data_IF_412302905675
#
_entry.id   IF_412302905675
#
_cell.length_a   1.000
_cell.length_b   1.000
_cell.length_c   1.000
_cell.angle_alpha   90.00
_cell.angle_beta   90.00
_cell.angle_gamma   90.00
#
_symmetry.space_group_name_H-M   'P 1'
#
loop_
_entity.id
_entity.type
_entity.pdbx_description
1 polymer ?
#
# COMPACT_ATOMS: atom_id res chain seq x y z
N UNK A 1 -25.26 -36.64 24.46
CA UNK A 1 -26.10 -35.69 25.24
C UNK A 1 -25.80 -35.70 26.57
N UNK A 2 -25.48 -34.75 26.84
CA UNK A 2 -24.77 -34.05 28.31
C UNK A 2 -25.16 -33.92 29.47
N UNK A 3 -26.61 -34.16 29.28
CA UNK A 3 -27.40 -33.75 30.20
C UNK A 3 -28.47 -34.56 30.64
N UNK A 4 -28.49 -35.83 30.08
CA UNK A 4 -29.24 -36.75 30.57
C UNK A 4 -30.55 -37.12 29.39
N UNK A 5 -30.52 -35.79 28.46
CA UNK A 5 -32.00 -35.87 27.30
C UNK A 5 -31.73 -36.75 26.47
N UNK A 6 -32.94 -36.98 25.50
CA UNK A 6 -33.12 -38.40 25.03
C UNK A 6 -32.67 -37.73 23.55
N UNK A 7 -31.77 -38.30 23.10
CA UNK A 7 -31.23 -38.06 21.11
C UNK A 7 -32.24 -38.30 20.40
N UNK A 8 -33.41 -38.93 20.61
CA UNK A 8 -34.82 -38.75 19.32
C UNK A 8 -35.39 -37.03 19.98
N UNK A 9 -35.28 -36.69 21.10
CA UNK A 9 -36.14 -35.20 21.41
C UNK A 9 -34.95 -34.42 20.67
N UNK A 10 -33.85 -34.01 20.88
CA UNK A 10 -33.43 -33.16 20.33
C UNK A 10 -33.04 -33.49 18.49
N UNK A 11 -33.04 -34.44 17.84
CA UNK A 11 -33.44 -34.45 16.92
C UNK A 11 -34.69 -34.02 16.22
N UNK A 12 -36.07 -34.34 17.13
CA UNK A 12 -36.90 -33.75 16.15
C UNK A 12 -36.82 -32.24 16.55
N UNK A 13 -36.58 -31.62 18.15
CA UNK A 13 -36.28 -30.26 17.94
C UNK A 13 -35.51 -29.32 16.99
N UNK A 14 -34.31 -30.59 16.49
CA UNK A 14 -33.46 -29.74 15.28
C UNK A 14 -33.63 -30.07 14.45
N UNK A 15 -34.84 -30.76 13.83
CA UNK A 15 -35.33 -31.17 12.86
C UNK A 15 -34.40 -32.16 12.05
N UNK A 16 -33.29 -32.76 12.34
CA UNK A 16 -32.40 -33.78 11.93
C UNK A 16 -32.32 -34.78 12.33
N UNK A 17 -31.97 -35.95 11.41
CA UNK A 17 -31.82 -37.53 11.80
C UNK A 17 -30.80 -37.23 12.69
N UNK A 18 -31.73 -38.66 14.25
CA UNK A 18 -30.82 -39.03 15.02
C UNK A 18 -29.49 -39.74 14.75
N UNK A 19 -28.83 -40.17 14.05
CA UNK A 19 -27.72 -40.54 13.40
C UNK A 19 -26.79 -39.45 12.89
N UNK A 20 -26.97 -38.52 12.65
CA UNK A 20 -26.20 -36.70 12.81
C UNK A 20 -25.53 -36.47 14.07
N UNK A 21 -26.55 -36.76 15.11
CA UNK A 21 -26.22 -36.79 16.22
C UNK A 21 -25.18 -37.37 17.21
N UNK A 22 -25.32 -38.62 16.82
CA UNK A 22 -24.22 -39.79 16.92
C UNK A 22 -23.01 -39.34 16.94
N UNK A 23 -22.91 -39.10 15.06
CA UNK A 23 -21.80 -38.60 13.98
C UNK A 23 -21.12 -37.84 14.87
N UNK A 24 -21.76 -36.68 14.88
CA UNK A 24 -21.23 -34.96 15.38
C UNK A 24 -20.81 -35.44 16.87
N UNK A 25 -21.56 -36.02 17.87
CA UNK A 25 -21.03 -36.44 18.83
C UNK A 25 -19.80 -37.09 19.00
N UNK A 26 -19.70 -38.30 18.19
CA UNK A 26 -18.04 -39.04 17.98
C UNK A 26 -17.03 -38.00 17.57
N UNK A 27 -17.83 -37.46 16.80
CA UNK A 27 -16.33 -36.08 15.79
C UNK A 27 -16.01 -34.77 17.21
N UNK A 28 -17.25 -34.94 17.87
CA UNK A 28 -16.42 -33.95 19.25
C UNK A 28 -15.85 -34.65 20.60
N UNK A 29 -15.96 -35.89 20.54
CA UNK A 29 -15.30 -36.86 21.09
C UNK A 29 -13.71 -36.86 20.80
N UNK A 30 -13.92 -37.04 19.19
CA UNK A 30 -12.35 -37.65 18.93
C UNK A 30 -11.51 -35.83 18.50
N UNK A 31 -12.05 -34.78 18.06
CA UNK A 31 -11.14 -33.91 17.78
C UNK A 31 -11.74 -32.70 18.37
N UNK A 32 -12.97 -32.68 19.65
CA UNK A 32 -13.13 -31.15 20.25
C UNK A 32 -14.51 -30.85 19.06
N UNK A 33 -14.81 -29.57 19.61
CA UNK A 33 -15.72 -28.56 18.92
C UNK A 33 -14.55 -28.45 17.58
N UNK A 34 -14.00 -28.23 17.18
CA UNK A 34 -13.27 -27.99 15.95
C UNK A 34 -13.56 -29.21 14.97
N UNK A 35 -13.41 -30.39 15.30
CA UNK A 35 -13.60 -31.31 14.15
C UNK A 35 -14.97 -31.63 13.59
N UNK A 36 -16.19 -30.79 14.14
CA UNK A 36 -17.57 -30.49 13.30
C UNK A 36 -17.30 -29.80 12.24
N UNK A 37 -16.16 -29.20 12.28
CA UNK A 37 -16.00 -28.59 10.77
C UNK A 37 -15.75 -29.42 9.69
N UNK A 38 -16.78 -29.71 8.56
CA UNK A 38 -16.82 -29.87 7.47
C UNK A 38 -16.03 -29.32 6.92
N UNK A 39 -15.11 -30.09 5.79
CA UNK A 39 -14.05 -30.00 4.82
C UNK A 39 -15.04 -28.67 3.88
N UNK A 40 -14.08 -27.24 4.25
CA UNK A 40 -14.56 -26.11 4.33
C UNK A 40 -13.61 -24.81 4.61
N UNK A 41 -13.88 -23.83 3.86
CA UNK A 41 -12.93 -22.65 4.15
C UNK A 41 -12.03 -22.50 5.13
N UNK A 42 -10.73 -22.59 5.78
CA UNK A 42 -9.92 -22.10 6.91
C UNK A 42 -10.60 -20.68 7.69
N UNK A 43 -11.02 -21.10 8.98
CA UNK A 43 -11.22 -19.49 9.43
C UNK A 43 -10.24 -18.47 9.00
N UNK A 44 -10.43 -16.86 8.88
CA UNK A 44 -9.96 -15.87 8.45
C UNK A 44 -9.15 -15.49 9.81
N UNK A 45 -9.42 -16.32 10.98
CA UNK A 45 -8.98 -16.09 11.91
C UNK A 45 -7.90 -17.49 12.87
N UNK A 46 -7.35 -17.98 12.05
CA UNK A 46 -6.50 -19.12 12.19
C UNK A 46 -5.40 -18.62 11.68
N UNK A 47 -4.86 -17.47 11.47
CA UNK A 47 -3.24 -17.00 11.18
C UNK A 47 -2.50 -17.60 12.35
N UNK A 48 -1.89 -18.20 12.78
CA UNK A 48 -0.82 -18.86 12.88
C UNK A 48 -0.14 -19.43 11.17
N UNK A 49 0.11 -18.03 10.27
CA UNK A 49 0.85 -18.36 9.33
C UNK A 49 0.10 -17.48 8.23
N UNK A 50 0.33 -16.66 7.42
CA UNK A 50 1.88 -16.43 6.67
C UNK A 50 2.10 -15.35 6.18
N UNK A 51 3.21 -14.97 5.26
CA UNK A 51 3.76 -13.98 5.47
C UNK A 51 3.62 -12.75 4.31
N UNK A 52 2.13 -13.10 4.08
CA UNK A 52 1.81 -12.14 2.69
C UNK A 52 0.94 -10.81 3.64
N UNK A 53 0.58 -10.72 4.34
CA UNK A 53 0.00 -9.64 5.62
C UNK A 53 1.04 -8.66 6.00
N UNK A 54 1.96 -9.01 6.76
CA UNK A 54 3.07 -8.88 6.52
C UNK A 54 4.00 -8.01 5.64
N UNK A 55 4.57 -8.98 4.46
CA UNK A 55 4.52 -8.65 2.89
C UNK A 55 3.93 -7.26 2.69
N UNK A 56 2.96 -7.02 2.60
CA UNK A 56 1.51 -5.92 2.20
C UNK A 56 2.13 -4.81 3.28
N UNK A 57 1.88 -4.88 4.08
CA UNK A 57 2.45 -3.87 5.14
C UNK A 57 3.61 -3.37 5.15
N UNK A 58 4.54 -4.45 4.67
CA UNK A 58 6.51 -4.08 4.56
C UNK A 58 6.28 -3.04 3.06
N UNK A 59 5.78 -3.43 2.20
CA UNK A 59 5.47 -3.21 1.31
C UNK A 59 4.82 -2.26 0.73
N UNK A 60 3.92 -1.96 1.57
CA UNK A 60 3.28 -0.21 1.77
C UNK A 60 3.74 0.61 2.31
N UNK A 61 4.81 0.11 3.52
CA UNK A 61 6.12 1.23 4.52
C UNK A 61 6.84 1.83 3.38
N UNK A 62 7.78 0.82 2.28
CA UNK A 62 8.47 0.95 1.63
C UNK A 62 8.64 1.54 0.38
N UNK A 63 6.75 2.04 -0.06
CA UNK A 63 6.82 2.55 -1.19
C UNK A 63 6.38 4.11 -0.38
N UNK A 64 5.75 4.18 0.59
CA UNK A 64 5.50 5.37 1.18
C UNK A 64 6.87 6.13 1.95
N UNK A 65 8.11 5.30 2.24
CA UNK A 65 9.20 5.94 2.44
C UNK A 65 10.14 6.32 0.51
N UNK A 66 9.65 6.02 -0.57
CA UNK A 66 10.28 6.23 -1.71
C UNK A 66 9.77 7.48 -1.95
N UNK A 67 7.91 7.63 -1.46
CA UNK A 67 7.13 8.74 -1.99
C UNK A 67 7.79 9.86 -1.20
N UNK A 68 7.76 9.50 0.20
CA UNK A 68 8.86 10.88 0.90
C UNK A 68 9.96 11.04 0.52
N UNK A 69 10.76 10.37 -0.15
CA UNK A 69 12.07 10.69 -0.81
C UNK A 69 12.18 11.20 -1.94
N UNK A 70 10.66 10.99 -2.97
CA UNK A 70 10.52 11.77 -4.30
C UNK A 70 10.15 12.98 -4.02
N UNK A 71 9.18 13.49 -3.42
CA UNK A 71 8.79 14.82 -2.67
C UNK A 71 9.62 15.43 -2.51
N UNK A 72 10.85 15.17 -1.13
CA UNK A 72 11.67 16.06 -0.82
C UNK A 72 12.55 16.45 -2.36
N UNK A 73 12.95 15.22 -3.04
CA UNK A 73 13.89 15.69 -4.05
C UNK A 73 13.37 16.81 -5.44
N UNK A 74 11.73 16.75 -5.44
CA UNK A 74 10.84 17.57 -6.30
C UNK A 74 11.19 18.77 -5.77
N UNK A 75 10.54 19.17 -4.74
CA UNK A 75 10.66 20.50 -3.79
C UNK A 75 12.68 21.03 -3.79
N UNK A 76 13.39 20.03 -3.30
CA UNK A 76 14.44 20.96 -4.02
C UNK A 76 14.99 21.18 -5.04
N UNK A 77 14.66 20.36 -6.20
CA UNK A 77 14.78 20.71 -7.73
C UNK A 77 13.71 21.89 -8.19
N UNK A 78 12.48 22.11 -7.82
CA UNK A 78 11.71 23.12 -7.31
C UNK A 78 12.49 24.58 -7.29
N UNK A 79 13.23 24.35 -6.34
CA UNK A 79 13.84 25.91 -5.33
C UNK A 79 15.00 26.09 -6.44
N UNK A 80 15.61 24.85 -7.26
CA UNK A 80 16.58 25.21 -7.92
C UNK A 80 16.27 25.84 -8.95
N UNK A 81 15.27 24.97 -9.65
CA UNK A 81 14.73 25.78 -11.02
C UNK A 81 14.42 27.05 -11.28
N UNK A 82 13.89 27.27 -9.48
CA UNK A 82 13.69 28.86 -9.23
C UNK A 82 14.26 29.80 -9.36
N UNK A 83 15.78 29.47 -8.95
CA UNK A 83 17.38 30.30 -8.87
C UNK A 83 17.46 30.55 -10.19
N UNK A 84 17.66 29.51 -10.71
CA UNK A 84 18.34 29.53 -12.29
C UNK A 84 17.66 30.64 -12.57
N UNK A 85 16.19 30.13 -12.93
CA UNK A 85 14.99 31.36 -13.51
C UNK A 85 15.21 32.63 -13.10
N UNK A 86 15.67 33.06 -11.66
CA UNK A 86 16.23 34.40 -11.73
C UNK A 86 17.48 34.36 -11.76
N UNK A 87 18.44 34.10 -11.60
CA UNK A 87 19.20 33.95 -11.98
C UNK A 87 19.95 34.25 -13.77
N UNK A 88 18.95 33.76 -14.86
CA UNK A 88 18.66 33.83 -15.80
C UNK A 88 18.38 35.17 -16.25
N UNK A 89 17.42 35.91 -15.92
CA UNK A 89 16.30 36.96 -15.50
C UNK A 89 17.44 38.38 -15.32
N UNK A 90 18.07 38.12 -14.58
CA UNK A 90 19.36 39.20 -14.10
C UNK A 90 20.36 39.69 -15.54
N UNK A 91 20.81 38.01 -15.98
CA UNK A 91 21.72 38.08 -16.50
C UNK A 91 21.37 38.51 -17.84
N UNK A 92 20.08 38.26 -18.51
CA UNK A 92 19.41 39.08 -19.37
C UNK A 92 19.17 40.47 -19.26
N UNK A 93 18.54 40.82 -18.15
CA UNK A 93 18.90 42.48 -18.08
C UNK A 93 19.76 43.05 -18.27
N UNK A 94 20.99 42.51 -17.41
CA UNK A 94 22.47 43.11 -17.36
C UNK A 94 22.86 43.13 -19.77
N UNK A 95 22.45 41.93 -20.17
CA UNK A 95 22.82 42.10 -21.48
C UNK A 95 21.95 43.10 -22.26
N UNK A 96 20.72 43.45 -21.59
CA UNK A 96 20.06 44.52 -22.56
C UNK A 96 20.66 45.89 -21.95
N UNK A 97 20.78 45.90 -21.06
CA UNK A 97 21.56 47.43 -20.51
C UNK A 97 22.82 47.97 -21.39
N UNK A 98 23.73 46.35 -21.78
CA UNK A 98 24.58 46.77 -22.46
C UNK A 98 24.98 46.96 -23.75
N UNK A 99 23.62 46.61 -24.27
CA UNK A 99 23.15 46.47 -25.81
C UNK A 99 22.32 47.60 -25.93
N UNK A 100 21.82 48.58 -24.91
CA UNK A 100 21.57 50.21 -25.30
C UNK A 100 22.38 50.94 -26.33
N UNK A 101 21.68 52.05 -26.43
CA UNK A 101 21.55 52.38 -28.18
C UNK A 101 23.62 53.38 -28.06
N UNK A 102 24.53 53.06 -27.97
CA UNK A 102 25.29 52.71 -27.89
C UNK A 102 26.87 52.58 -28.82
N UNK A 103 26.71 51.02 -28.57
CA UNK A 103 26.91 49.78 -29.22
C UNK A 103 27.33 49.34 -30.53
N UNK A 104 27.11 51.48 -31.11
CA UNK A 104 27.66 51.23 -32.52
C UNK A 104 28.88 52.10 -32.51
N UNK A 105 30.24 51.74 -31.80
CA UNK A 105 31.58 52.27 -32.22
C UNK A 105 32.26 51.79 -33.37
N UNK A 106 31.89 52.06 -34.26
CA UNK A 106 32.58 52.29 -35.36
C UNK A 106 34.29 51.00 -35.53
N UNK A 107 34.00 50.03 -35.97
CA UNK A 107 35.01 49.59 -36.75
C UNK A 107 35.11 50.09 -38.03
N UNK A 108 36.26 50.73 -38.10
CA UNK A 108 36.72 51.80 -38.86
C UNK A 108 36.97 50.33 -39.93
N UNK A 109 36.50 50.23 -41.20
CA UNK A 109 37.25 49.66 -42.46
C UNK A 109 38.27 50.02 -42.82
N UNK A 110 39.51 49.60 -42.55
CA UNK A 110 40.56 49.38 -42.89
C UNK A 110 40.80 48.48 -44.40
N UNK A 111 40.44 48.88 -45.71
CA UNK A 111 40.93 48.28 -46.83
C UNK A 111 42.15 47.96 -46.76
N UNK A 112 43.16 46.54 -47.04
CA UNK A 112 44.17 46.59 -47.89
C UNK A 112 44.35 45.51 -48.64
#
# INVERSE_FOLDING_TARGET
MAAGESASAVAADLKVHRQRLYEWQDQVRQGGLEALRGPGRPRTGSLDGPPLKSAILNEGAAARRRIAELERKIGEQQGDLDFFRQALRHVKARQQMSAGPGALRSAKSSKR
#
